data_IF_118095853214
#
_entry.id   IF_118095853214
#
_cell.length_a   1.000
_cell.length_b   1.000
_cell.length_c   1.000
_cell.angle_alpha   90.00
_cell.angle_beta   90.00
_cell.angle_gamma   90.00
#
_symmetry.space_group_name_H-M   'P 1'
#
loop_
_entity.id
_entity.type
_entity.pdbx_description
1 polymer ?
#
# COMPACT_ATOMS: atom_id res chain seq x y z
N UNK A 1 -9.97 -5.91 -20.73
CA UNK A 1 -10.35 -6.90 -21.86
C UNK A 1 -8.98 -7.72 -22.44
N UNK A 2 -8.44 -6.29 -23.37
CA UNK A 2 -6.91 -6.62 -23.79
C UNK A 2 -5.74 -7.19 -23.45
N UNK A 3 -5.46 -7.01 -22.61
CA UNK A 3 -4.35 -7.31 -21.53
C UNK A 3 -4.67 -8.22 -20.32
N UNK A 4 -5.81 -8.60 -20.59
CA UNK A 4 -5.90 -10.65 -19.72
C UNK A 4 -5.75 -11.40 -20.43
N UNK A 5 -6.68 -11.44 -22.10
CA UNK A 5 -6.21 -11.97 -23.55
C UNK A 5 -4.94 -12.66 -23.43
N UNK A 6 -3.78 -11.57 -23.39
CA UNK A 6 -2.49 -11.67 -23.67
C UNK A 6 -1.76 -11.93 -22.34
N UNK A 7 -1.72 -11.79 -21.06
CA UNK A 7 -1.04 -11.98 -20.05
C UNK A 7 -2.03 -12.97 -18.80
N UNK A 8 -2.96 -13.55 -19.58
CA UNK A 8 -3.78 -14.41 -18.38
C UNK A 8 -3.20 -15.64 -18.00
N UNK A 9 -2.18 -16.36 -18.47
CA UNK A 9 -1.91 -17.41 -17.49
C UNK A 9 -0.51 -16.79 -16.72
N UNK A 10 -0.46 -16.03 -17.07
CA UNK A 10 1.00 -15.11 -16.02
C UNK A 10 0.09 -14.32 -15.00
N UNK A 11 -0.60 -13.28 -15.29
CA UNK A 11 -1.52 -12.93 -14.10
C UNK A 11 -1.92 -13.92 -12.83
N UNK A 12 -2.99 -15.06 -13.73
CA UNK A 12 -2.55 -16.16 -12.08
C UNK A 12 -1.51 -16.53 -11.51
N UNK A 13 -0.35 -16.79 -12.17
CA UNK A 13 1.05 -16.79 -11.65
C UNK A 13 1.14 -15.62 -10.90
N UNK A 14 0.75 -14.73 -11.07
CA UNK A 14 1.23 -13.17 -10.03
C UNK A 14 0.35 -13.38 -8.78
N UNK A 15 -0.38 -14.23 -8.87
CA UNK A 15 -1.42 -14.10 -7.28
C UNK A 15 -0.46 -14.73 -6.43
N UNK A 16 0.66 -15.94 -6.44
CA UNK A 16 1.51 -16.38 -5.31
C UNK A 16 2.24 -15.06 -4.67
N UNK A 17 2.88 -14.33 -5.38
CA UNK A 17 3.74 -13.41 -4.79
C UNK A 17 2.81 -12.77 -4.20
N UNK A 18 1.91 -11.76 -4.89
CA UNK A 18 0.56 -10.60 -4.41
C UNK A 18 -0.01 -11.68 -2.91
N UNK A 19 -0.36 -13.03 -3.35
CA UNK A 19 -1.03 -13.33 -1.56
C UNK A 19 0.43 -13.76 -0.77
N UNK A 20 1.49 -14.18 -0.70
CA UNK A 20 2.83 -13.85 -0.22
C UNK A 20 2.95 -12.63 0.54
N UNK A 21 2.84 -11.61 -0.12
CA UNK A 21 3.24 -9.90 0.23
C UNK A 21 1.71 -9.78 0.90
N UNK A 22 1.15 -9.53 -0.08
CA UNK A 22 -0.47 -8.66 0.72
C UNK A 22 -1.02 -9.43 1.59
N UNK A 23 -1.37 -11.14 1.69
CA UNK A 23 -1.66 -11.95 2.86
C UNK A 23 -0.35 -11.74 4.37
N UNK A 24 0.47 -12.04 3.92
CA UNK A 24 1.39 -11.83 4.93
C UNK A 24 1.26 -10.91 5.58
N UNK A 25 1.43 -9.57 5.40
CA UNK A 25 1.27 -7.88 5.29
C UNK A 25 0.02 -8.20 6.39
N UNK A 26 -1.14 -8.92 5.88
CA UNK A 26 -2.53 -8.63 6.42
C UNK A 26 -2.41 -9.33 7.71
N UNK A 27 -2.37 -10.58 7.66
CA UNK A 27 -1.72 -11.46 8.63
C UNK A 27 -0.91 -11.20 10.29
N UNK A 28 -0.46 -10.40 9.42
CA UNK A 28 1.20 -9.23 10.41
C UNK A 28 0.49 -8.22 11.00
N UNK A 29 -0.29 -7.87 10.25
CA UNK A 29 -1.56 -6.41 10.69
C UNK A 29 -2.33 -6.98 11.64
N UNK A 30 -3.16 -8.14 11.30
CA UNK A 30 -3.86 -8.55 12.23
C UNK A 30 -3.68 -9.05 13.37
N UNK A 31 -2.00 -9.32 13.81
CA UNK A 31 -1.46 -9.45 15.09
C UNK A 31 -0.93 -8.43 15.50
N UNK A 32 -0.07 -7.27 15.17
CA UNK A 32 -0.25 -5.69 15.15
C UNK A 32 -1.24 -5.04 15.24
N UNK A 33 -2.59 -5.62 15.02
CA UNK A 33 -3.48 -4.24 15.68
C UNK A 33 -3.72 -4.16 17.03
N UNK A 34 -3.67 -4.68 18.34
CA UNK A 34 -3.13 -4.10 19.34
C UNK A 34 -2.39 -3.28 19.90
N UNK A 35 -1.42 -3.32 19.22
CA UNK A 35 -0.45 -2.42 19.23
C UNK A 35 -0.55 -0.78 18.58
N UNK A 36 -1.34 -0.66 17.70
CA UNK A 36 -2.04 0.50 16.85
C UNK A 36 -3.18 1.03 17.52
N UNK A 37 -3.21 2.19 17.78
CA UNK A 37 -3.97 3.45 18.58
C UNK A 37 -5.17 3.28 16.94
N UNK A 38 -6.41 3.71 17.30
CA UNK A 38 -7.49 3.83 16.31
C UNK A 38 -6.91 5.46 15.76
N UNK A 39 -6.06 6.22 16.13
CA UNK A 39 -5.70 7.53 15.48
C UNK A 39 -4.79 6.86 14.38
N UNK A 40 -3.55 6.22 15.14
CA UNK A 40 -2.83 5.70 13.94
C UNK A 40 -3.03 5.02 12.53
N UNK A 41 -4.03 4.06 13.48
CA UNK A 41 -4.35 3.09 11.70
C UNK A 41 -5.75 4.48 10.96
N UNK A 42 -6.22 5.35 11.19
CA UNK A 42 -6.84 6.45 10.49
C UNK A 42 -5.98 6.86 9.73
N UNK A 43 -4.81 7.90 10.78
CA UNK A 43 -3.59 8.41 9.69
C UNK A 43 -3.01 7.49 8.68
N UNK A 44 -3.17 6.06 9.45
CA UNK A 44 -1.53 5.07 7.97
C UNK A 44 -2.94 5.06 7.31
N UNK A 45 -4.19 4.85 6.96
CA UNK A 45 -5.26 4.62 5.95
C UNK A 45 -5.26 5.61 5.39
N UNK A 46 -5.61 7.03 6.22
CA UNK A 46 -5.16 8.16 5.07
C UNK A 46 -4.01 8.55 4.30
N UNK A 47 -2.76 8.71 4.29
CA UNK A 47 -1.44 8.26 3.67
C UNK A 47 -1.16 7.59 2.94
N UNK A 48 -1.77 6.05 2.83
CA UNK A 48 -1.57 5.04 1.90
C UNK A 48 -2.85 5.71 0.59
N UNK A 49 -3.80 6.33 1.09
CA UNK A 49 -4.43 6.53 0.22
C UNK A 49 -4.32 7.45 -0.72
N UNK A 50 -3.77 8.54 -0.04
CA UNK A 50 -2.57 9.74 -0.72
C UNK A 50 -1.69 8.95 -1.84
N UNK A 51 -0.70 8.33 -1.18
CA UNK A 51 0.78 7.57 -1.84
C UNK A 51 -0.06 6.89 -3.33
N UNK A 52 -1.30 6.44 -2.74
CA UNK A 52 -2.06 5.16 -4.12
C UNK A 52 -2.62 6.47 -4.91
N UNK A 53 -3.21 7.47 -4.51
CA UNK A 53 -3.08 8.66 -5.59
C UNK A 53 -2.10 9.45 -6.40
N UNK A 54 -1.04 9.55 -5.62
CA UNK A 54 0.30 9.66 -6.43
C UNK A 54 0.85 8.77 -7.26
N UNK A 55 0.75 7.49 -6.83
CA UNK A 55 0.89 6.02 -7.73
C UNK A 55 0.50 6.42 -9.04
N UNK A 56 -1.20 6.05 -9.35
CA UNK A 56 -2.04 6.49 -10.07
C UNK A 56 -1.85 7.82 -10.88
N UNK A 57 -1.04 8.73 -10.54
CA UNK A 57 -0.30 9.93 -11.24
C UNK A 57 0.13 9.75 -11.96
N UNK A 58 1.24 8.72 -11.25
CA UNK A 58 2.19 8.44 -11.97
C UNK A 58 2.84 7.44 -13.39
N UNK A 59 0.88 6.35 -13.18
CA UNK A 59 0.75 5.15 -13.86
C UNK A 59 0.08 5.87 -14.97
N UNK A 60 -0.51 7.18 -14.78
CA UNK A 60 -1.38 7.90 -15.84
C UNK A 60 -0.03 8.70 -16.75
N UNK A 61 1.66 8.73 -16.50
CA UNK A 61 1.94 9.45 -17.01
C UNK A 61 2.10 10.99 -17.14
N UNK A 62 1.09 11.60 -16.16
CA UNK A 62 0.69 12.72 -16.15
C UNK A 62 1.75 13.31 -15.41
N UNK A 63 2.39 13.21 -14.08
CA UNK A 63 3.25 13.21 -13.76
C UNK A 63 4.70 12.92 -12.93
N UNK A 64 5.81 12.76 -12.90
CA UNK A 64 6.43 12.13 -12.28
C UNK A 64 6.30 12.14 -10.88
N UNK A 65 6.07 11.72 -10.22
CA UNK A 65 6.14 11.23 -9.26
C UNK A 65 6.74 10.27 -8.25
N UNK A 66 8.19 10.52 -7.77
CA UNK A 66 8.05 9.37 -7.01
C UNK A 66 7.75 8.87 -5.58
N UNK A 67 6.72 8.02 -6.00
CA UNK A 67 5.76 7.59 -4.83
C UNK A 67 6.94 6.78 -3.65
N UNK A 68 7.91 5.94 -4.29
CA UNK A 68 8.58 5.37 -3.31
C UNK A 68 9.58 6.20 -2.37
N UNK A 69 9.73 7.18 -2.55
CA UNK A 69 10.23 8.41 -1.88
C UNK A 69 9.25 8.94 -0.65
N UNK A 70 7.73 8.83 -0.87
CA UNK A 70 7.10 9.06 0.28
C UNK A 70 6.68 7.77 0.99
N UNK A 71 7.05 6.45 0.82
CA UNK A 71 7.13 5.54 1.27
C UNK A 71 7.56 5.82 3.04
N UNK A 72 8.47 6.79 3.55
CA UNK A 72 9.19 7.13 4.42
C UNK A 72 7.83 7.64 5.49
N UNK A 73 7.05 8.42 4.84
CA UNK A 73 5.72 9.66 5.15
C UNK A 73 5.09 8.32 6.08
N UNK A 74 4.98 7.19 5.86
CA UNK A 74 3.83 6.23 6.45
C UNK A 74 4.31 6.11 7.52
N UNK A 75 5.96 5.98 8.06
CA UNK A 75 6.76 5.30 9.32
C UNK A 75 6.20 6.77 9.98
N UNK A 76 6.66 7.76 9.30
CA UNK A 76 6.17 9.48 10.20
C UNK A 76 4.81 9.09 10.49
N UNK A 77 3.52 9.34 9.96
CA UNK A 77 2.47 8.88 10.67
C UNK A 77 2.15 8.30 11.74
N UNK A 78 2.67 7.19 11.46
CA UNK A 78 2.84 6.10 12.96
C UNK A 78 3.43 6.55 13.76
N UNK A 79 4.59 7.21 13.92
CA UNK A 79 5.12 7.74 14.70
C UNK A 79 4.54 8.94 15.39
N UNK A 80 4.29 9.89 14.42
CA UNK A 80 3.93 10.86 15.38
C UNK A 80 1.99 10.58 15.93
N UNK A 81 1.46 9.72 15.71
CA UNK A 81 0.36 9.13 15.90
C UNK A 81 0.14 8.59 17.02
N UNK A 82 1.59 8.27 17.70
CA UNK A 82 1.74 7.36 18.81
C UNK A 82 2.37 7.90 19.91
N UNK A 83 2.32 9.18 19.58
CA UNK A 83 3.30 10.39 20.63
C UNK A 83 2.12 11.37 20.81
N UNK A 84 0.93 11.84 20.52
CA UNK A 84 0.03 12.47 20.41
C UNK A 84 -1.60 11.68 21.18
#
# INVERSE_FOLDING_TARGET
MAFAATAGPIIALTAVPLLLFQGGLTLLAGTLKPFFSPHALANLTGVSSILLLGLALNLLELKPVKVANYLPALVLAVAFSQLM
#
